data_IF_820134152336
#
_entry.id   IF_820134152336
#
_cell.length_a   1.000
_cell.length_b   1.000
_cell.length_c   1.000
_cell.angle_alpha   90.00
_cell.angle_beta   90.00
_cell.angle_gamma   90.00
#
_symmetry.space_group_name_H-M   'P 1'
#
loop_
_entity.id
_entity.type
_entity.pdbx_description
1 polymer ?
#
# COMPACT_ATOMS: atom_id res chain seq x y z
N UNK A 1 1.20 16.30 -16.94
CA UNK A 1 1.38 14.96 -17.18
C UNK A 1 0.65 14.39 -16.94
N UNK A 2 0.78 13.51 -18.02
CA UNK A 2 -0.41 12.49 -18.24
C UNK A 2 0.20 11.20 -17.72
N UNK A 3 -0.27 10.92 -16.26
CA UNK A 3 -0.11 9.34 -15.95
C UNK A 3 0.41 8.33 -16.90
N UNK A 4 0.38 7.10 -16.49
CA UNK A 4 0.16 5.97 -17.71
C UNK A 4 -0.38 5.43 -16.89
N UNK A 5 -1.87 4.94 -17.47
CA UNK A 5 -2.56 4.24 -17.22
C UNK A 5 -3.03 2.76 -17.71
N UNK A 6 -3.23 2.02 -16.87
CA UNK A 6 -2.84 0.28 -17.39
C UNK A 6 -4.28 0.24 -17.24
N UNK A 7 -5.05 -0.34 -18.39
CA UNK A 7 -6.49 -1.19 -18.56
C UNK A 7 -6.29 -2.63 -18.00
N UNK A 8 -7.54 -2.58 -16.74
CA UNK A 8 -7.19 -3.61 -15.96
C UNK A 8 -8.85 -3.96 -16.29
N UNK A 9 -9.37 -5.47 -17.19
CA UNK A 9 -10.59 -5.93 -17.27
C UNK A 9 -10.99 -7.02 -16.16
N UNK A 10 -12.14 -6.84 -16.19
CA UNK A 10 -12.70 -7.53 -14.75
C UNK A 10 -14.49 -7.49 -15.08
N UNK A 11 -14.53 -8.87 -15.30
CA UNK A 11 -16.30 -8.90 -16.17
C UNK A 11 -17.06 -8.40 -16.58
N UNK A 12 -16.02 -8.07 -17.59
CA UNK A 12 -16.22 -7.23 -19.02
C UNK A 12 -15.96 -5.46 -18.99
N UNK A 13 -15.15 -5.43 -18.14
CA UNK A 13 -15.38 -3.81 -17.73
C UNK A 13 -13.95 -3.47 -17.43
N UNK A 14 -13.92 -2.24 -18.40
CA UNK A 14 -12.40 -1.95 -18.40
C UNK A 14 -12.10 -0.93 -17.29
N UNK A 15 -11.21 -1.00 -16.18
CA UNK A 15 -11.20 -0.23 -15.26
C UNK A 15 -9.78 0.27 -15.28
N UNK A 16 -9.26 2.04 -15.34
CA UNK A 16 -8.09 2.46 -15.43
C UNK A 16 -7.28 2.26 -14.10
N UNK A 17 -6.56 2.07 -13.74
CA UNK A 17 -5.30 1.91 -12.43
C UNK A 17 -3.98 3.12 -12.33
N UNK A 18 -3.81 3.83 -11.28
CA UNK A 18 -3.13 4.86 -11.03
C UNK A 18 -1.45 4.24 -10.89
N UNK A 19 -0.28 3.88 -11.53
CA UNK A 19 1.19 3.26 -11.25
C UNK A 19 1.17 3.95 -10.15
N UNK A 20 2.44 3.19 -9.33
CA UNK A 20 3.09 3.93 -8.57
C UNK A 20 4.43 5.20 -8.47
N UNK A 21 4.91 4.56 -9.70
CA UNK A 21 5.73 5.53 -10.36
C UNK A 21 5.47 6.83 -10.43
N UNK A 22 3.82 7.09 -11.68
CA UNK A 22 2.94 8.52 -11.87
C UNK A 22 2.29 8.72 -10.87
N UNK A 23 1.79 7.54 -9.59
CA UNK A 23 1.47 8.79 -8.50
C UNK A 23 2.81 9.34 -7.66
N UNK A 24 3.74 9.00 -8.12
CA UNK A 24 4.72 9.39 -7.29
C UNK A 24 5.43 11.20 -7.63
N UNK A 25 5.77 10.81 -9.31
CA UNK A 25 5.60 11.44 -10.31
C UNK A 25 4.78 12.74 -10.11
N UNK A 26 3.51 12.70 -9.75
CA UNK A 26 2.34 13.45 -9.91
C UNK A 26 2.36 14.02 -8.13
N UNK A 27 2.95 13.62 -7.70
CA UNK A 27 2.85 14.44 -6.19
C UNK A 27 2.12 13.89 -5.34
N UNK A 28 1.57 12.79 -5.43
CA UNK A 28 0.40 12.39 -4.78
C UNK A 28 0.84 11.45 -3.31
N UNK A 29 1.91 10.98 -3.42
CA UNK A 29 3.09 9.83 -2.78
C UNK A 29 4.04 10.57 -2.55
N UNK A 30 4.94 10.70 -1.05
CA UNK A 30 6.17 11.76 -0.92
C UNK A 30 7.52 10.81 -1.24
N UNK A 31 6.95 9.23 -1.23
CA UNK A 31 8.35 8.32 -1.20
C UNK A 31 7.67 7.07 -2.40
N UNK A 32 8.77 6.61 -2.61
CA UNK A 32 8.59 5.40 -3.67
C UNK A 32 9.84 4.34 -3.14
N UNK A 33 8.83 3.37 -3.29
CA UNK A 33 10.10 2.26 -3.05
C UNK A 33 10.30 1.89 -4.07
N UNK A 34 11.53 1.51 -4.85
CA UNK A 34 12.02 1.38 -6.18
C UNK A 34 13.01 0.33 -6.34
N UNK A 35 13.09 -0.58 -7.35
CA UNK A 35 14.47 -1.55 -7.56
C UNK A 35 15.05 -0.80 -8.35
N UNK A 36 16.18 -1.53 -9.33
CA UNK A 36 17.35 -0.80 -10.09
C UNK A 36 16.69 -0.93 -11.32
N UNK A 37 15.55 -1.26 -11.70
CA UNK A 37 14.94 -1.41 -13.10
C UNK A 37 14.21 -0.14 -13.45
N UNK A 38 13.86 0.83 -12.11
CA UNK A 38 12.77 1.59 -12.09
C UNK A 38 14.24 3.02 -12.36
N UNK A 39 15.01 2.75 -12.32
CA UNK A 39 16.36 3.56 -11.68
C UNK A 39 15.84 5.17 -12.71
N UNK A 40 16.33 5.13 -13.75
CA UNK A 40 16.50 5.73 -14.84
C UNK A 40 15.45 6.76 -15.07
N UNK A 41 13.79 6.29 -15.13
CA UNK A 41 13.09 6.90 -14.11
C UNK A 41 12.94 8.23 -13.26
N UNK A 42 13.54 7.63 -12.37
CA UNK A 42 13.55 7.92 -11.30
C UNK A 42 14.92 9.14 -10.66
N UNK A 43 16.43 8.77 -11.55
CA UNK A 43 17.12 9.44 -11.07
C UNK A 43 17.11 11.10 -10.58
N UNK A 44 16.65 11.75 -11.20
CA UNK A 44 16.27 13.32 -11.13
C UNK A 44 15.45 13.54 -9.74
N UNK A 45 14.88 12.66 -8.61
CA UNK A 45 14.65 12.43 -7.75
C UNK A 45 15.42 12.24 -6.19
N UNK A 46 15.56 13.18 -5.58
CA UNK A 46 16.73 12.80 -4.33
C UNK A 46 16.20 10.84 -3.90
N UNK A 47 17.24 10.22 -3.70
CA UNK A 47 16.84 8.75 -3.39
C UNK A 47 18.13 8.84 -2.30
N UNK A 48 17.87 7.22 -1.52
CA UNK A 48 19.15 6.62 -0.18
C UNK A 48 18.74 4.90 -0.72
N UNK A 49 20.00 4.81 -1.21
CA UNK A 49 19.91 3.22 -1.12
C UNK A 49 19.67 2.14 -0.22
N UNK A 50 18.49 1.58 -0.03
CA UNK A 50 18.11 0.94 1.04
C UNK A 50 19.33 -0.51 1.62
N UNK A 51 18.84 -1.42 0.48
CA UNK A 51 19.50 -2.19 0.38
C UNK A 51 20.29 -2.57 -0.93
N UNK A 52 20.91 -3.29 -1.55
CA UNK A 52 21.39 -3.88 -3.12
C UNK A 52 20.12 -4.13 -3.89
N UNK A 53 19.92 -3.19 -4.54
CA UNK A 53 19.35 -3.14 -5.64
C UNK A 53 17.57 -2.52 -5.37
N UNK A 54 17.61 -2.19 -3.78
CA UNK A 54 16.25 -1.64 -3.32
C UNK A 54 17.00 -0.31 -3.44
N UNK A 55 16.27 1.00 -3.87
CA UNK A 55 15.96 2.20 -3.74
C UNK A 55 14.87 2.89 -3.03
N UNK A 56 14.63 4.22 -2.41
CA UNK A 56 13.89 4.80 -1.95
C UNK A 56 13.79 6.32 -2.12
N UNK A 57 13.13 6.06 -2.83
CA UNK A 57 13.41 7.74 -4.17
C UNK A 57 12.24 8.38 -2.77
N UNK A 58 12.13 10.13 -2.79
CA UNK A 58 11.48 11.58 -2.56
C UNK A 58 11.38 12.18 -2.97
N UNK A 59 9.78 12.82 -3.23
CA UNK A 59 10.01 13.72 -4.15
C UNK A 59 10.17 15.10 -4.08
N UNK A 60 10.86 15.07 -2.75
CA UNK A 60 12.05 16.12 -2.29
C UNK A 60 12.95 16.30 -1.17
N UNK A 61 14.02 16.99 -1.16
CA UNK A 61 15.03 17.05 -0.67
C UNK A 61 14.50 17.11 1.09
N UNK A 62 13.21 17.79 0.61
CA UNK A 62 12.75 18.29 2.48
C UNK A 62 12.38 16.48 2.83
N UNK A 63 11.22 16.30 2.06
CA UNK A 63 10.99 14.85 2.67
C UNK A 63 11.75 14.01 2.79
N UNK A 64 13.24 13.55 2.04
CA UNK A 64 14.69 13.13 2.43
C UNK A 64 15.08 13.24 4.10
N UNK A 65 15.03 14.69 4.23
CA UNK A 65 15.34 14.82 5.18
C UNK A 65 14.72 14.79 6.24
N UNK A 66 13.19 14.75 6.26
CA UNK A 66 12.39 14.40 7.02
C UNK A 66 12.26 12.91 7.38
N UNK A 67 12.47 12.35 6.79
CA UNK A 67 12.40 10.78 6.71
C UNK A 67 14.01 10.51 7.45
N UNK A 68 14.95 10.75 7.36
CA UNK A 68 16.30 10.55 8.17
C UNK A 68 16.25 10.91 9.37
N UNK A 69 15.66 12.15 9.69
CA UNK A 69 15.68 12.99 10.78
C UNK A 69 14.82 12.00 11.52
N UNK A 70 13.60 11.47 11.21
CA UNK A 70 12.68 10.30 12.15
C UNK A 70 13.16 9.04 12.37
N UNK A 71 14.02 8.69 11.56
CA UNK A 71 14.79 7.51 11.42
C UNK A 71 16.20 6.90 12.18
N UNK A 72 17.17 8.75 12.88
CA UNK A 72 18.11 8.76 12.86
C UNK A 72 18.27 7.65 14.31
N UNK A 73 19.34 7.12 14.71
CA UNK A 73 19.64 6.15 15.55
C UNK A 73 18.67 4.72 15.65
N UNK A 74 18.13 4.97 14.52
CA UNK A 74 17.26 3.62 14.28
C UNK A 74 17.89 2.36 13.70
N UNK A 75 17.73 1.22 14.08
CA UNK A 75 18.23 0.19 13.45
C UNK A 75 17.50 -0.02 12.14
N UNK A 76 17.90 -0.68 11.03
CA UNK A 76 17.02 -0.67 9.75
C UNK A 76 16.60 -1.45 9.60
N UNK A 77 16.86 -2.66 10.32
CA UNK A 77 16.06 -4.02 10.46
C UNK A 77 15.24 -4.12 11.50
N UNK A 78 14.62 -3.01 12.30
CA UNK A 78 13.89 -3.11 13.47
C UNK A 78 12.12 -2.87 13.11
N UNK A 79 11.36 -2.96 13.65
CA UNK A 79 10.21 -3.10 13.27
C UNK A 79 9.44 -1.71 13.52
N UNK A 80 10.42 -0.89 14.46
CA UNK A 80 10.34 0.31 14.04
C UNK A 80 10.42 1.23 13.08
N UNK A 81 11.50 1.11 12.43
CA UNK A 81 12.30 1.77 11.15
C UNK A 81 11.18 1.41 9.92
N UNK A 82 10.50 -0.10 10.38
CA UNK A 82 9.38 -0.86 8.95
C UNK A 82 8.14 0.20 9.52
N UNK A 83 7.61 0.54 10.81
CA UNK A 83 6.71 1.26 10.83
C UNK A 83 6.55 2.72 10.22
N UNK A 84 7.64 3.30 10.34
CA UNK A 84 8.31 4.73 10.02
C UNK A 84 8.03 4.69 8.37
N UNK A 85 8.79 3.62 7.94
CA UNK A 85 8.90 3.45 6.56
C UNK A 85 8.04 3.02 5.79
N UNK A 86 6.75 2.34 6.29
CA UNK A 86 5.37 1.76 5.95
C UNK A 86 4.42 3.30 5.94
N UNK A 87 4.76 3.87 6.70
CA UNK A 87 3.90 5.31 7.21
C UNK A 87 4.40 6.40 5.95
N UNK A 88 5.57 6.26 6.01
CA UNK A 88 6.27 7.68 4.98
C UNK A 88 5.51 7.23 3.77
N UNK A 89 5.76 5.94 3.55
CA UNK A 89 5.36 5.07 1.53
C UNK A 89 4.01 5.72 1.45
N UNK A 90 3.00 6.29 2.37
CA UNK A 90 2.01 6.07 2.39
C UNK A 90 0.94 5.74 2.73
N UNK A 91 1.01 4.22 3.05
CA UNK A 91 0.58 3.45 3.70
C UNK A 91 -0.59 3.84 4.57
N UNK A 92 -1.71 3.21 4.64
CA UNK A 92 -2.64 3.44 5.60
C UNK A 92 -2.22 2.45 7.46
N UNK A 93 -2.57 3.41 8.19
CA UNK A 93 -1.57 3.02 9.67
C UNK A 93 -1.94 1.33 10.26
N UNK A 94 -3.39 1.24 9.51
CA UNK A 94 -3.70 -0.41 10.21
C UNK A 94 -3.08 -1.64 9.78
N UNK A 95 -2.78 -0.89 7.96
CA UNK A 95 -2.52 -2.21 7.18
C UNK A 95 -0.67 -1.89 7.67
N UNK A 96 0.12 -0.85 7.79
CA UNK A 96 1.07 -1.12 8.64
C UNK A 96 1.54 -1.83 10.43
N UNK A 97 0.61 -2.07 11.22
CA UNK A 97 0.59 -1.91 11.91
C UNK A 97 -0.11 -3.65 12.00
N UNK A 98 -0.34 -4.23 11.37
CA UNK A 98 -0.74 -5.63 10.33
C UNK A 98 0.70 -6.22 10.24
N UNK A 99 1.48 -5.89 9.37
CA UNK A 99 2.87 -5.53 9.14
C UNK A 99 3.28 -5.88 10.00
N UNK A 100 3.78 -4.76 10.91
CA UNK A 100 4.75 -4.98 11.85
C UNK A 100 4.55 -6.38 12.85
N UNK A 101 3.05 -6.48 13.30
CA UNK A 101 2.86 -7.11 14.11
C UNK A 101 3.05 -8.71 13.41
N UNK A 102 2.98 -8.99 12.17
CA UNK A 102 2.84 -10.65 11.68
C UNK A 102 4.68 -10.05 12.19
N UNK A 103 5.26 -9.12 11.33
CA UNK A 103 6.95 -9.72 11.31
C UNK A 103 7.56 -9.85 12.74
N UNK A 104 7.04 -9.85 14.13
CA UNK A 104 6.99 -9.36 15.32
C UNK A 104 6.88 -11.05 16.17
N UNK A 105 5.71 -11.57 15.54
CA UNK A 105 5.53 -12.90 15.44
C UNK A 105 6.41 -13.87 15.09
N UNK A 106 6.40 -13.84 13.73
CA UNK A 106 7.95 -14.52 13.30
C UNK A 106 8.95 -14.36 13.99
N UNK A 107 9.56 -12.99 13.87
CA UNK A 107 10.57 -13.28 14.94
C UNK A 107 10.78 -13.89 16.62
N UNK A 108 9.31 -13.62 17.07
CA UNK A 108 8.90 -14.45 18.27
C UNK A 108 8.77 -16.21 18.30
N UNK A 109 8.76 -16.54 16.80
CA UNK A 109 8.69 -17.62 16.79
C UNK A 109 7.04 -18.81 16.95
N UNK A 110 6.37 -17.39 16.68
CA UNK A 110 4.59 -17.91 17.01
C UNK A 110 4.08 -17.54 15.59
N UNK A 111 4.34 -19.38 14.73
CA UNK A 111 4.15 -19.27 13.07
C UNK A 111 2.53 -19.40 13.40
N UNK A 112 1.82 -20.25 14.76
CA UNK A 112 0.60 -20.75 14.53
C UNK A 112 -0.19 -19.04 14.51
N UNK A 113 0.15 -18.59 15.24
CA UNK A 113 -0.79 -17.02 15.51
C UNK A 113 -0.25 -16.35 14.49
N UNK A 114 0.98 -16.12 13.75
CA UNK A 114 1.02 -15.28 12.69
C UNK A 114 0.56 -16.18 11.46
N UNK A 115 0.23 -16.93 11.02
CA UNK A 115 -0.53 -17.63 10.18
C UNK A 115 -2.05 -17.50 10.24
N UNK A 116 -2.59 -17.67 11.10
CA UNK A 116 -3.87 -17.12 11.70
C UNK A 116 -3.99 -15.76 11.41
N UNK A 117 -3.40 -14.47 11.13
CA UNK A 117 -3.22 -13.43 10.81
C UNK A 117 -3.31 -12.91 9.39
N UNK A 118 -2.16 -13.91 8.62
CA UNK A 118 -2.50 -13.95 7.52
C UNK A 118 -3.59 -14.71 6.60
N UNK A 119 -4.93 -15.53 7.66
CA UNK A 119 -5.37 -16.37 6.80
C UNK A 119 -6.01 -14.63 6.53
N UNK A 120 -6.34 -13.66 7.27
CA UNK A 120 -7.62 -12.14 7.05
C UNK A 120 -7.06 -11.25 6.12
N UNK A 121 -5.80 -11.72 4.81
CA UNK A 121 -5.40 -10.83 4.55
C UNK A 121 -5.60 -10.70 3.28
N UNK A 122 -5.91 -9.32 3.01
CA UNK A 122 -6.55 -8.64 1.19
C UNK A 122 -5.49 -7.80 0.84
N UNK A 123 -5.41 -7.43 0.00
CA UNK A 123 -4.51 -6.44 -1.09
C UNK A 123 -5.03 -5.41 -1.38
N UNK A 124 -5.18 -4.00 -0.72
CA UNK A 124 -5.73 -2.96 -1.19
C UNK A 124 -4.64 -2.16 -2.19
N UNK A 125 -5.17 -1.33 -3.20
CA UNK A 125 -4.64 -0.65 -4.34
C UNK A 125 -5.47 0.89 -4.73
N UNK A 126 -4.67 2.08 -4.06
CA UNK A 126 -5.23 3.38 -4.49
C UNK A 126 -4.30 4.30 -4.69
N UNK A 127 -4.63 5.15 -5.49
CA UNK A 127 -3.69 6.54 -5.71
C UNK A 127 -1.73 5.68 -5.56
N UNK A 128 -1.74 4.87 -6.62
CA UNK A 128 -0.17 4.05 -6.60
C UNK A 128 0.39 3.91 -5.23
N UNK A 129 -0.35 3.43 -4.33
CA UNK A 129 -0.07 2.98 -3.15
C UNK A 129 -0.47 1.52 -3.03
N UNK A 130 0.28 0.15 -3.18
CA UNK A 130 -0.25 -0.56 -2.38
C UNK A 130 0.30 -1.31 -1.45
N UNK A 131 -0.79 -1.95 -0.33
CA UNK A 131 -0.43 -2.41 0.74
C UNK A 131 -1.38 -3.84 0.64
N UNK A 132 -1.15 -4.67 2.15
CA UNK A 132 -1.62 -5.55 2.50
C UNK A 132 -2.64 -5.03 3.86
N UNK A 133 -3.40 -5.54 4.31
CA UNK A 133 -4.35 -5.24 5.13
C UNK A 133 -5.30 -6.50 5.84
N UNK A 134 -6.03 -6.32 6.69
CA UNK A 134 -6.89 -7.12 7.43
C UNK A 134 -7.90 -7.10 7.20
N UNK A 135 -8.84 -8.25 6.37
CA UNK A 135 -10.15 -7.91 5.80
C UNK A 135 -11.40 -7.00 7.14
N UNK A 136 -11.35 -7.19 8.62
CA UNK A 136 -11.92 -6.55 9.53
C UNK A 136 -11.36 -4.71 9.35
N UNK A 137 -10.43 -4.61 8.90
CA UNK A 137 -10.06 -2.98 8.46
C UNK A 137 -9.86 -2.21 7.24
N UNK A 138 -10.65 -3.82 6.05
CA UNK A 138 -10.76 -2.59 4.83
C UNK A 138 -11.76 -1.54 5.21
N UNK A 139 -12.62 -1.68 5.52
CA UNK A 139 -13.73 -0.03 5.54
C UNK A 139 -12.55 1.24 6.31
N UNK A 140 -12.06 1.23 6.97
CA UNK A 140 -11.26 2.21 7.70
C UNK A 140 -9.99 2.29 6.74
N UNK A 141 -9.36 1.23 6.42
CA UNK A 141 -8.18 1.75 5.18
C UNK A 141 -8.67 2.70 4.01
N UNK A 142 -9.53 2.04 3.46
CA UNK A 142 -10.20 2.81 2.46
C UNK A 142 -10.34 4.20 2.37
N UNK A 143 -11.33 4.53 3.78
CA UNK A 143 -11.46 5.95 4.15
C UNK A 143 -10.16 6.60 4.37
N UNK A 144 -9.57 5.92 5.38
CA UNK A 144 -7.86 6.57 5.13
C UNK A 144 -7.29 6.85 3.89
N UNK A 145 -7.95 6.20 2.60
CA UNK A 145 -6.94 6.56 1.42
C UNK A 145 -7.43 7.79 0.91
N UNK A 146 -9.21 7.56 0.91
CA UNK A 146 -10.10 8.76 0.63
C UNK A 146 -9.89 10.19 1.04
N UNK A 147 -9.63 10.39 2.63
CA UNK A 147 -9.46 11.48 3.34
C UNK A 147 -7.73 11.94 2.48
N UNK A 148 -6.79 10.83 3.18
CA UNK A 148 -5.22 11.51 2.84
C UNK A 148 -4.98 11.82 1.28
N UNK A 149 -5.60 11.29 0.10
CA UNK A 149 -5.46 11.23 -1.28
C UNK A 149 -6.97 12.18 -1.74
N UNK A 150 -7.23 13.38 -1.13
CA UNK A 150 -8.34 13.63 -2.13
C UNK A 150 -7.79 14.78 -2.81
N UNK A 151 -7.81 14.60 -3.97
CA UNK A 151 -7.27 14.83 -5.30
C UNK A 151 -8.20 14.90 -6.19
N UNK A 152 -8.88 15.39 -6.57
CA UNK A 152 -10.02 15.53 -7.28
C UNK A 152 -9.79 14.71 -8.70
N UNK A 153 -8.72 14.65 -9.11
CA UNK A 153 -8.36 13.67 -10.22
C UNK A 153 -8.35 12.24 -9.79
N UNK A 154 -8.37 11.86 -8.47
CA UNK A 154 -8.38 10.55 -8.10
C UNK A 154 -9.27 9.87 -7.64
N UNK A 155 -10.39 10.19 -7.66
CA UNK A 155 -11.99 10.58 -7.56
C UNK A 155 -12.50 9.23 -8.43
N UNK A 156 -11.92 9.28 -9.71
CA UNK A 156 -12.20 9.05 -10.77
C UNK A 156 -11.73 7.41 -10.88
N UNK A 157 -10.62 7.01 -9.66
CA UNK A 157 -10.31 5.86 -9.87
C UNK A 157 -10.74 4.79 -8.87
N UNK A 158 -10.87 3.42 -9.23
CA UNK A 158 -11.42 2.71 -7.81
C UNK A 158 -10.22 2.37 -7.06
N UNK A 159 -10.71 2.42 -5.92
CA UNK A 159 -10.08 1.08 -4.80
C UNK A 159 -9.87 0.18 -5.83
N UNK A 160 -8.85 -0.89 -5.43
CA UNK A 160 -8.42 -2.37 -5.64
C UNK A 160 -8.79 -2.87 -4.46
N UNK A 161 -9.45 -4.15 -5.00
CA UNK A 161 -9.67 -4.77 -3.31
C UNK A 161 -9.33 -6.45 -3.91
N UNK A 162 -8.36 -6.61 -3.61
CA UNK A 162 -8.51 -8.51 -3.98
C UNK A 162 -7.83 -9.32 -2.84
N UNK A 163 -8.60 -10.72 -2.90
CA UNK A 163 -8.30 -11.63 -2.63
C UNK A 163 -6.83 -13.18 -2.40
N UNK A 164 -7.32 -14.04 -2.47
CA UNK A 164 -6.95 -15.19 -3.15
C UNK A 164 -7.63 -15.22 -4.27
N UNK A 165 -8.89 -15.56 -4.13
CA UNK A 165 -10.32 -16.20 -5.60
C UNK A 165 -10.50 -14.77 -6.09
N UNK A 166 -10.77 -13.37 -5.61
CA UNK A 166 -11.55 -12.46 -5.68
C UNK A 166 -10.73 -11.11 -6.55
N UNK A 167 -11.17 -10.34 -6.92
CA UNK A 167 -10.54 -9.12 -7.60
C UNK A 167 -11.98 -8.16 -7.17
N UNK A 168 -11.71 -6.92 -6.78
CA UNK A 168 -12.88 -6.14 -7.13
C UNK A 168 -12.71 -4.74 -7.11
N UNK A 169 -13.52 -3.54 -7.66
CA UNK A 169 -13.09 -2.38 -7.89
C UNK A 169 -14.35 -1.71 -7.21
N UNK A 170 -14.08 -0.81 -5.88
CA UNK A 170 -14.40 -0.25 -5.89
C UNK A 170 -14.45 1.54 -5.99
N UNK A 171 -15.64 2.39 -6.36
CA UNK A 171 -15.47 3.45 -6.59
C UNK A 171 -15.45 4.67 -5.02
N UNK A 172 -14.70 5.60 -5.55
CA UNK A 172 -14.31 6.09 -4.29
C UNK A 172 -15.93 7.07 -3.25
N UNK A 173 -15.90 6.64 -2.29
CA UNK A 173 -16.96 7.05 -1.31
C UNK A 173 -17.73 5.91 -1.14
N UNK A 174 -17.88 4.90 -2.03
CA UNK A 174 -18.65 3.74 -2.07
C UNK A 174 -18.54 2.65 -0.44
N UNK A 175 -18.58 2.73 0.57
CA UNK A 175 -19.05 2.15 1.72
C UNK A 175 -19.92 1.03 1.58
N UNK A 176 -21.01 0.75 1.42
CA UNK A 176 -22.20 -0.06 1.12
C UNK A 176 -20.83 -1.17 0.51
N UNK A 177 -20.57 -1.02 -1.13
CA UNK A 177 -20.09 -2.26 -1.52
C UNK A 177 -18.11 -2.63 -0.69
N UNK A 178 -18.00 -1.37 0.06
CA UNK A 178 -16.55 -2.16 0.78
C UNK A 178 -17.49 -3.12 2.13
N UNK A 179 -18.11 -2.72 2.67
CA UNK A 179 -19.13 -3.65 3.53
C UNK A 179 -19.59 -4.96 2.97
N UNK A 180 -19.95 -4.94 1.60
CA UNK A 180 -20.73 -6.44 1.02
C UNK A 180 -18.92 -7.06 0.73
N UNK A 181 -18.59 -6.41 0.42
CA UNK A 181 -16.70 -6.92 0.07
C UNK A 181 -16.05 -8.01 1.47
N UNK A 182 -16.64 -7.15 2.20
CA UNK A 182 -16.00 -7.73 3.86
C UNK A 182 -16.66 -8.49 4.01
N UNK A 183 -17.82 -8.53 3.88
CA UNK A 183 -18.86 -9.80 4.96
C UNK A 183 -18.38 -10.79 3.91
N UNK A 184 -18.53 -10.63 2.58
CA UNK A 184 -18.27 -11.75 1.44
C UNK A 184 -16.66 -12.45 1.88
N UNK A 185 -16.13 -11.85 1.99
CA UNK A 185 -14.49 -12.17 2.69
C UNK A 185 -14.97 -13.38 3.67
N UNK A 186 -15.52 -12.86 4.76
CA UNK A 186 -15.69 -12.83 5.94
C UNK A 186 -16.83 -14.44 6.21
N UNK A 187 -17.33 -14.46 5.12
CA UNK A 187 -18.46 -15.16 5.40
C UNK A 187 -18.21 -16.74 4.61
N UNK A 188 -17.56 -16.31 3.22
CA UNK A 188 -16.78 -17.27 2.34
C UNK A 188 -15.91 -17.94 2.98
N UNK A 189 -15.86 -19.37 2.51
CA UNK A 189 -14.80 -20.49 3.13
C UNK A 189 -13.95 -20.24 3.12
N UNK A 190 -13.30 -19.41 3.35
CA UNK A 190 -11.56 -19.26 3.69
C UNK A 190 -11.25 -20.61 3.55
N UNK A 191 -10.84 -21.05 2.32
CA UNK A 191 -9.78 -22.05 2.04
C UNK A 191 -7.91 -21.95 2.29
N UNK A 192 -8.13 -21.71 3.61
CA UNK A 192 -6.16 -21.82 4.05
C UNK A 192 -5.53 -22.38 3.11
N UNK A 193 -4.38 -22.50 2.37
CA UNK A 193 -3.34 -23.09 1.95
C UNK A 193 -2.40 -23.10 3.27
#
# INVERSE_FOLDING_TARGET
MCGKFLPNEVDGKIYYVLQAIDAFKMGYKPMLLATESELDELLFHPFFIRHKHLYLFFHSEAHKRGFLKKTKGIPWNSLEFERILGLCLGMPPKAVDLYIRVKALGVAGKFEKMEELIKKRIGISFAGITCVCHVEDLVENAHWFWERYDFPELMQYPLEVWSKSDFHFVNYGDTTKLKEIQKEILEGEWRGS
#
